data_IF_564610283767
#
_entry.id   IF_564610283767
#
_cell.length_a   1.000
_cell.length_b   1.000
_cell.length_c   1.000
_cell.angle_alpha   90.00
_cell.angle_beta   90.00
_cell.angle_gamma   90.00
#
_symmetry.space_group_name_H-M   'P 1'
#
loop_
_entity.id
_entity.type
_entity.pdbx_description
1 polymer ?
#
# COMPACT_ATOMS: atom_id res chain seq x y z
N UNK A 1 17.45 12.81 -32.90
CA UNK A 1 15.93 12.78 -32.58
C UNK A 1 15.46 11.44 -31.78
N UNK A 2 15.56 10.24 -32.20
CA UNK A 2 15.48 8.76 -31.05
C UNK A 2 15.82 9.20 -29.76
N UNK A 3 16.93 9.28 -29.82
CA UNK A 3 16.91 9.49 -27.71
C UNK A 3 16.03 10.52 -27.00
N UNK A 4 15.34 11.45 -27.73
CA UNK A 4 14.46 13.00 -27.16
C UNK A 4 13.08 11.73 -27.35
N UNK A 5 12.73 11.26 -28.37
CA UNK A 5 11.53 10.16 -28.64
C UNK A 5 11.61 9.31 -27.07
N UNK A 6 12.60 8.49 -27.51
CA UNK A 6 13.35 7.35 -25.90
C UNK A 6 12.82 8.04 -24.91
N UNK A 7 13.25 9.12 -24.24
CA UNK A 7 13.27 9.80 -23.10
C UNK A 7 11.87 10.12 -22.51
N UNK A 8 10.93 11.06 -24.15
CA UNK A 8 9.96 11.01 -23.90
C UNK A 8 8.97 10.03 -23.49
N UNK A 9 9.06 9.05 -24.02
CA UNK A 9 8.09 7.54 -24.15
C UNK A 9 8.47 6.81 -22.71
N UNK A 10 9.61 6.62 -22.15
CA UNK A 10 9.86 6.23 -20.64
C UNK A 10 9.11 7.06 -19.46
N UNK A 11 9.39 8.29 -19.64
CA UNK A 11 8.66 9.65 -19.11
C UNK A 11 7.38 9.33 -18.81
N UNK A 12 5.95 9.28 -20.19
CA UNK A 12 5.11 8.88 -20.28
C UNK A 12 4.22 7.56 -19.87
N UNK A 13 5.37 6.63 -19.87
CA UNK A 13 5.22 5.08 -19.39
C UNK A 13 5.09 5.35 -18.04
N UNK A 14 6.26 5.62 -17.49
CA UNK A 14 6.27 5.72 -15.95
C UNK A 14 5.21 6.67 -15.43
N UNK A 15 4.86 8.15 -16.13
CA UNK A 15 3.63 8.87 -15.21
C UNK A 15 2.27 8.30 -15.26
N UNK A 16 2.00 7.17 -16.53
CA UNK A 16 0.85 6.30 -16.62
C UNK A 16 0.56 5.55 -15.39
N UNK A 17 2.12 4.53 -15.14
CA UNK A 17 2.40 3.86 -14.18
C UNK A 17 2.02 4.23 -13.15
N UNK A 18 2.47 5.34 -12.37
CA UNK A 18 2.56 5.98 -11.31
C UNK A 18 0.29 6.51 -11.30
N UNK A 19 0.26 6.99 -12.16
CA UNK A 19 -1.36 7.38 -11.98
C UNK A 19 -1.90 6.02 -11.50
N UNK A 20 -1.48 4.70 -12.14
CA UNK A 20 -2.87 3.61 -12.17
C UNK A 20 -2.03 2.81 -10.80
N UNK A 21 -0.78 3.26 -10.17
CA UNK A 21 -0.23 2.96 -8.72
C UNK A 21 -0.93 3.52 -7.64
N UNK A 22 -1.06 4.80 -7.88
CA UNK A 22 -1.67 5.41 -7.10
C UNK A 22 -3.38 5.28 -7.24
N UNK A 23 -4.17 5.18 -8.47
CA UNK A 23 -5.07 4.67 -8.49
C UNK A 23 -5.59 3.32 -7.84
N UNK A 24 -4.79 2.26 -8.46
CA UNK A 24 -4.94 1.45 -7.16
C UNK A 24 -5.10 1.23 -5.54
N UNK A 25 -3.77 2.39 -5.44
CA UNK A 25 -3.68 2.31 -3.86
C UNK A 25 -5.25 2.97 -3.03
N UNK A 26 -5.56 4.06 -3.60
CA UNK A 26 -6.71 4.66 -3.48
C UNK A 26 -7.96 3.65 -3.90
N UNK A 27 -8.24 3.07 -4.54
CA UNK A 27 -9.07 1.90 -4.70
C UNK A 27 -9.14 0.96 -3.80
N UNK A 28 -7.79 0.69 -3.31
CA UNK A 28 -7.91 -0.56 -2.02
C UNK A 28 -8.39 0.38 -0.83
N UNK A 29 -7.62 1.46 -0.23
CA UNK A 29 -8.25 1.93 0.58
C UNK A 29 -9.32 2.49 0.70
N UNK A 30 -9.63 3.08 -0.41
CA UNK A 30 -11.73 3.78 -0.16
C UNK A 30 -12.53 3.25 -0.62
N UNK A 31 -12.07 1.95 -1.16
CA UNK A 31 -13.50 1.40 -2.09
C UNK A 31 -13.47 -0.06 -2.32
N UNK A 32 -12.14 -1.05 -1.77
CA UNK A 32 -12.14 -2.15 -1.16
C UNK A 32 -11.75 -2.02 0.14
N UNK A 33 -12.46 -1.70 1.00
CA UNK A 33 -12.22 -1.12 2.35
C UNK A 33 -11.75 -2.31 3.17
N UNK A 34 -10.89 -2.13 4.60
CA UNK A 34 -10.80 -3.24 5.24
C UNK A 34 -11.59 -3.72 6.13
N UNK A 35 -11.64 -5.15 6.52
CA UNK A 35 -12.58 -5.84 7.10
C UNK A 35 -13.08 -5.55 8.56
N UNK A 36 -12.28 -4.36 9.36
CA UNK A 36 -13.12 -3.48 10.23
C UNK A 36 -13.97 -2.83 9.80
N UNK A 37 -13.23 -1.85 8.76
CA UNK A 37 -14.05 -0.78 7.85
C UNK A 37 -16.11 -1.27 7.34
N UNK A 38 -15.25 -2.64 7.01
CA UNK A 38 -16.84 -3.38 6.44
C UNK A 38 -17.58 -3.76 7.49
N UNK A 39 -16.97 -4.06 8.63
CA UNK A 39 -18.24 -4.40 9.46
C UNK A 39 -18.69 -2.91 9.87
N UNK A 40 -18.57 -1.61 9.97
CA UNK A 40 -18.81 -0.48 10.17
C UNK A 40 -19.72 0.09 9.31
N UNK A 41 -19.31 -0.57 8.53
CA UNK A 41 -20.11 0.40 6.43
C UNK A 41 -21.15 -0.56 6.89
N UNK A 42 -21.03 -1.85 6.92
CA UNK A 42 -22.17 -2.66 5.95
C UNK A 42 -22.75 -3.79 7.57
N UNK A 43 -22.55 -3.29 9.00
CA UNK A 43 -23.13 -4.33 9.81
C UNK A 43 -22.96 -5.72 9.59
N UNK A 44 -22.09 -6.25 8.82
CA UNK A 44 -21.55 -7.64 8.44
C UNK A 44 -20.38 -7.77 7.76
N UNK A 45 -19.67 -9.09 7.73
CA UNK A 45 -18.43 -9.20 7.27
C UNK A 45 -18.55 -9.58 5.52
N UNK A 46 -19.19 -8.67 4.95
CA UNK A 46 -19.06 -8.90 3.48
C UNK A 46 -18.37 -8.80 2.46
N UNK A 47 -17.65 -9.43 1.54
CA UNK A 47 -16.76 -9.10 0.66
C UNK A 47 -17.41 -8.35 -0.64
N UNK A 48 -15.93 -7.52 -0.63
CA UNK A 48 -16.07 -6.23 -1.96
C UNK A 48 -15.82 -7.05 -3.55
N UNK A 49 -16.33 -6.63 -4.35
CA UNK A 49 -15.60 -7.25 -5.80
C UNK A 49 -15.07 -5.52 -6.46
N UNK A 50 -14.34 -5.23 -7.14
CA UNK A 50 -13.93 -4.37 -7.95
C UNK A 50 -13.39 -5.30 -9.50
N UNK A 51 -14.31 -5.08 -10.59
CA UNK A 51 -14.16 -5.62 -11.88
C UNK A 51 -14.21 -6.95 -11.36
N UNK A 52 -14.55 -8.05 -10.52
CA UNK A 52 -14.49 -9.35 -10.06
C UNK A 52 -13.46 -9.82 -8.99
N UNK A 53 -12.53 -8.70 -8.81
CA UNK A 53 -11.75 -9.36 -8.20
C UNK A 53 -11.49 -8.42 -6.57
N UNK A 54 -11.32 -9.13 -5.47
CA UNK A 54 -11.21 -8.88 -4.28
C UNK A 54 -10.13 -7.44 -3.90
N UNK A 55 -9.82 -7.67 -2.31
CA UNK A 55 -9.30 -6.63 -2.09
C UNK A 55 -7.59 -7.11 -1.92
N UNK A 56 -6.71 -8.52 -1.93
CA UNK A 56 -5.77 -9.11 -1.86
C UNK A 56 -5.65 -9.17 -3.45
N UNK A 57 -6.60 -9.48 -4.72
CA UNK A 57 -6.17 -9.45 -6.14
C UNK A 57 -5.37 -8.34 -6.26
N UNK A 58 -6.73 -6.99 -5.85
CA UNK A 58 -6.10 -5.68 -6.56
C UNK A 58 -4.50 -5.02 -5.53
N UNK A 59 -4.81 -5.62 -4.82
CA UNK A 59 -3.10 -5.56 -3.79
C UNK A 59 -2.13 -6.33 -4.10
N UNK A 60 -1.96 -7.35 -4.90
CA UNK A 60 -1.05 -8.34 -5.62
C UNK A 60 -0.54 -7.82 -6.99
N UNK A 61 -1.76 -7.06 -7.66
CA UNK A 61 -1.45 -6.00 -8.63
C UNK A 61 -0.95 -5.16 -8.74
N UNK A 62 -1.25 -3.80 -7.55
CA UNK A 62 -0.41 -2.87 -6.96
C UNK A 62 0.85 -2.96 -6.52
N UNK A 63 0.65 -4.52 -6.28
CA UNK A 63 2.43 -4.66 -5.60
C UNK A 63 3.61 -5.16 -6.74
N UNK A 64 3.10 -5.57 -8.06
CA UNK A 64 3.63 -5.90 -9.29
C UNK A 64 3.83 -4.61 -9.92
N UNK A 65 2.80 -3.69 -10.40
CA UNK A 65 2.85 -2.47 -10.89
C UNK A 65 3.99 -1.70 -10.27
N UNK A 66 4.10 -1.32 -8.48
CA UNK A 66 5.29 -0.98 -8.01
C UNK A 66 6.74 -1.65 -8.08
N UNK A 67 7.01 -3.13 -8.42
CA UNK A 67 8.33 -3.07 -8.73
C UNK A 67 8.68 -3.05 -10.93
N UNK A 68 7.43 -2.91 -11.43
CA UNK A 68 7.77 -2.56 -12.96
C UNK A 68 7.68 -0.65 -12.40
N UNK A 69 7.51 -0.24 -11.66
CA UNK A 69 7.66 1.45 -11.54
C UNK A 69 8.82 1.38 -10.83
N UNK A 70 9.80 0.59 -10.04
CA UNK A 70 11.09 0.51 -9.77
C UNK A 70 12.32 0.14 -10.75
N UNK A 71 11.54 -0.44 -12.04
CA UNK A 71 12.63 -1.12 -12.56
C UNK A 71 12.61 -0.03 -13.94
N UNK A 72 11.24 0.67 -13.98
CA UNK A 72 11.35 1.73 -15.08
C UNK A 72 12.27 2.82 -14.74
N UNK A 73 12.09 3.17 -13.59
CA UNK A 73 12.33 4.42 -12.48
C UNK A 73 14.31 4.09 -12.61
N UNK A 74 14.84 2.97 -12.48
CA UNK A 74 15.96 2.43 -12.66
C UNK A 74 16.95 2.95 -13.61
N UNK A 75 15.83 2.10 -14.99
CA UNK A 75 16.17 2.91 -16.35
C UNK A 75 16.23 4.01 -16.26
N UNK A 76 15.26 4.91 -16.24
CA UNK A 76 15.22 6.49 -16.33
C UNK A 76 16.38 7.02 -15.60
N UNK A 77 16.63 6.83 -14.39
CA UNK A 77 18.14 7.19 -13.56
C UNK A 77 19.40 6.64 -14.51
N UNK A 78 19.30 5.73 -14.81
CA UNK A 78 20.28 5.07 -15.32
C UNK A 78 20.83 5.68 -17.30
N UNK A 79 19.72 6.17 -17.46
CA UNK A 79 19.72 7.26 -18.71
C UNK A 79 20.16 8.60 -18.54
N UNK A 80 19.59 8.92 -17.23
CA UNK A 80 20.09 10.25 -17.09
C UNK A 80 20.76 10.46 -16.34
N UNK A 81 22.21 9.49 -16.01
CA UNK A 81 23.20 9.21 -14.98
C UNK A 81 24.14 10.86 -15.21
N UNK A 82 24.60 10.91 -16.88
CA UNK A 82 25.21 12.40 -17.19
C UNK A 82 24.61 13.35 -16.34
N UNK A 83 23.41 13.40 -16.78
CA UNK A 83 22.92 14.85 -16.25
C UNK A 83 22.84 15.11 -14.74
N UNK A 84 22.29 13.73 -13.91
CA UNK A 84 22.18 13.82 -12.46
C UNK A 84 23.74 13.97 -11.89
N UNK A 85 24.83 13.20 -12.23
CA UNK A 85 26.33 13.75 -11.70
C UNK A 85 26.61 15.08 -12.51
N UNK A 86 26.42 15.83 -13.21
CA UNK A 86 26.85 17.41 -13.88
C UNK A 86 26.09 18.36 -12.16
N UNK A 87 24.52 18.34 -11.68
CA UNK A 87 23.77 19.09 -11.19
C UNK A 87 24.65 18.35 -9.78
N UNK A 88 24.57 17.08 -9.45
CA UNK A 88 24.85 17.00 -8.06
C UNK A 88 26.46 17.45 -8.06
N UNK A 89 27.14 17.68 -9.34
CA UNK A 89 28.91 18.44 -9.10
C UNK A 89 28.44 19.80 -8.75
N UNK A 90 27.33 20.31 -9.07
CA UNK A 90 27.04 22.05 -9.44
C UNK A 90 26.14 22.24 -7.72
N UNK A 91 25.67 21.33 -7.22
CA UNK A 91 25.16 21.63 -5.93
C UNK A 91 26.01 21.60 -4.78
N UNK A 92 26.69 20.83 -5.13
CA UNK A 92 27.97 20.46 -3.72
C UNK A 92 29.60 20.69 -4.25
N UNK A 93 30.01 21.73 -3.99
CA UNK A 93 31.48 21.92 -4.27
C UNK A 93 32.82 21.13 -4.12
N UNK A 94 32.62 21.17 -2.33
CA UNK A 94 33.86 20.26 -2.03
C UNK A 94 33.10 18.82 -2.01
N UNK A 95 34.84 17.99 -2.40
CA UNK A 95 34.33 16.54 -2.77
C UNK A 95 34.41 15.72 -1.51
N UNK A 96 34.84 15.51 -0.40
CA UNK A 96 34.68 15.19 0.92
C UNK A 96 33.31 15.03 1.15
N UNK A 97 32.56 16.02 1.34
CA UNK A 97 30.53 16.47 1.46
C UNK A 97 29.83 15.54 0.14
N UNK A 98 30.74 15.24 -1.07
CA UNK A 98 29.89 14.46 -2.16
C UNK A 98 29.62 13.20 -1.52
N UNK A 99 31.06 12.52 -1.16
CA UNK A 99 30.72 11.36 -0.98
C UNK A 99 30.10 10.87 0.26
N UNK A 100 30.36 11.84 1.43
CA UNK A 100 29.65 11.06 2.34
C UNK A 100 28.13 11.45 2.31
N UNK A 101 27.67 12.50 1.38
CA UNK A 101 26.02 12.41 1.17
C UNK A 101 25.91 11.73 0.66
N UNK A 102 26.52 11.25 -0.53
CA UNK A 102 26.15 10.26 -1.26
C UNK A 102 25.49 8.85 -0.69
N UNK A 103 26.87 8.50 0.29
CA UNK A 103 26.93 7.26 0.99
C UNK A 103 25.57 7.36 2.15
N UNK A 104 25.28 8.43 3.09
CA UNK A 104 24.23 8.74 3.83
C UNK A 104 22.91 8.84 3.12
N UNK A 105 22.83 9.10 2.06
CA UNK A 105 21.58 8.80 1.07
C UNK A 105 21.28 7.22 0.78
N UNK A 106 22.29 6.48 0.39
CA UNK A 106 22.18 5.15 -0.20
C UNK A 106 22.09 4.37 1.52
N UNK A 107 22.36 4.81 2.36
CA UNK A 107 22.56 3.97 3.71
C UNK A 107 21.16 3.98 4.29
N UNK A 108 20.53 5.64 4.21
CA UNK A 108 19.34 6.18 4.24
C UNK A 108 17.98 5.06 3.40
N UNK A 109 18.31 4.73 1.91
CA UNK A 109 17.59 4.27 1.11
C UNK A 109 17.28 3.02 1.97
N UNK A 110 18.57 2.43 2.03
CA UNK A 110 18.43 0.82 2.32
C UNK A 110 17.88 0.87 3.85
N UNK A 111 18.07 1.28 4.83
CA UNK A 111 17.36 1.20 6.38
C UNK A 111 15.90 0.99 5.77
N UNK A 112 15.88 2.33 4.75
CA UNK A 112 14.03 2.38 4.44
C UNK A 112 13.40 1.16 4.41
N UNK A 113 14.51 0.45 2.94
CA UNK A 113 13.87 -1.13 2.73
C UNK A 113 13.75 -2.27 3.49
N UNK A 114 15.24 -2.08 4.26
CA UNK A 114 15.47 -3.45 5.66
C UNK A 114 14.32 -3.79 6.88
N UNK A 115 14.26 -1.98 7.30
CA UNK A 115 13.51 -2.04 8.28
C UNK A 115 12.46 -3.00 8.44
N UNK A 116 11.55 -3.69 7.97
CA UNK A 116 10.20 -4.25 8.08
C UNK A 116 11.03 -5.56 8.45
N UNK A 117 12.05 -5.95 7.51
CA UNK A 117 12.60 -7.50 8.40
C UNK A 117 13.03 -7.68 9.15
N UNK A 118 13.32 -6.43 9.90
CA UNK A 118 13.40 -6.38 11.71
C UNK A 118 13.06 -6.02 12.97
N UNK A 119 11.70 -5.68 12.70
CA UNK A 119 10.61 -5.41 13.43
C UNK A 119 9.48 -6.35 13.98
N UNK A 120 9.34 -6.74 14.49
CA UNK A 120 8.29 -7.55 14.76
C UNK A 120 7.22 -7.12 14.72
N UNK A 121 6.32 -7.83 14.73
CA UNK A 121 4.73 -7.05 14.81
C UNK A 121 4.50 -7.90 16.09
N UNK A 122 3.44 -6.00 16.80
CA UNK A 122 2.84 -7.00 17.83
C UNK A 122 1.54 -7.33 17.63
N UNK A 123 1.53 -8.67 17.90
CA UNK A 123 0.29 -9.31 17.89
C UNK A 123 -0.77 -8.66 18.90
N UNK A 124 -2.27 -8.16 18.21
CA UNK A 124 -3.20 -7.70 19.35
C UNK A 124 -4.35 -8.32 18.41
N UNK A 125 -5.44 -8.99 19.71
CA UNK A 125 -6.94 -9.48 19.26
C UNK A 125 -7.01 -8.37 18.42
N UNK A 126 -8.03 -8.33 17.35
CA UNK A 126 -8.88 -7.40 16.91
C UNK A 126 -10.02 -7.16 17.76
N UNK A 127 -9.89 -5.88 18.12
CA UNK A 127 -10.79 -5.46 18.46
C UNK A 127 -12.43 -5.55 17.85
N UNK A 128 -13.17 -6.85 18.29
CA UNK A 128 -14.80 -6.95 17.60
C UNK A 128 -14.90 -6.05 18.13
N UNK A 129 -15.68 -5.28 16.77
CA UNK A 129 -17.05 -3.86 16.46
C UNK A 129 -18.06 -4.84 17.48
N UNK A 130 -18.89 -3.80 18.07
CA UNK A 130 -20.06 -4.24 18.45
C UNK A 130 -20.88 -4.89 17.74
N UNK A 131 -20.88 -5.83 17.20
CA UNK A 131 -21.38 -6.69 16.45
C UNK A 131 -22.36 -7.34 17.31
N UNK A 132 -23.87 -7.06 17.01
CA UNK A 132 -25.01 -7.58 18.02
C UNK A 132 -24.64 -8.42 19.04
N UNK A 133 -24.46 -8.38 20.39
CA UNK A 133 -25.14 -9.48 21.32
C UNK A 133 -26.06 -9.97 20.66
N UNK A 134 -26.26 -10.93 20.28
CA UNK A 134 -27.62 -11.99 20.11
C UNK A 134 -27.54 -12.10 21.41
N UNK A 135 -28.96 -11.16 21.86
CA UNK A 135 -29.33 -11.76 22.91
C UNK A 135 -30.09 -13.18 23.04
N UNK A 136 -29.15 -14.33 23.37
CA UNK A 136 -29.50 -15.50 23.50
C UNK A 136 -30.29 -15.62 25.01
N UNK A 137 -31.11 -14.67 25.10
CA UNK A 137 -31.32 -14.39 26.51
C UNK A 137 -32.83 -14.06 26.46
N UNK A 138 -33.71 -14.48 26.14
CA UNK A 138 -35.49 -13.83 26.70
C UNK A 138 -36.51 -14.67 25.99
N UNK A 139 -36.09 -15.76 24.68
CA UNK A 139 -37.07 -16.74 24.26
C UNK A 139 -37.03 -17.84 25.24
N UNK A 140 -35.99 -18.59 25.88
CA UNK A 140 -36.29 -19.71 26.42
C UNK A 140 -36.86 -19.36 28.36
N UNK A 141 -36.38 -18.31 28.66
CA UNK A 141 -37.21 -18.86 30.18
C UNK A 141 -38.88 -18.14 30.04
N UNK A 142 -38.86 -17.59 29.07
CA UNK A 142 -41.01 -17.19 28.86
C UNK A 142 -41.26 -18.09 28.52
N UNK A 143 -41.27 -19.27 28.19
CA UNK A 143 -41.72 -20.50 27.93
C UNK A 143 -41.18 -21.68 29.04
N UNK A 144 -40.50 -21.93 29.86
CA UNK A 144 -40.73 -22.82 31.20
C UNK A 144 -41.29 -21.68 32.10
N UNK A 145 -41.37 -20.42 32.41
CA UNK A 145 -42.22 -19.45 33.38
C UNK A 145 -43.82 -19.92 33.32
N UNK A 146 -44.22 -20.00 31.51
CA UNK A 146 -45.45 -20.32 31.14
C UNK A 146 -46.16 -21.73 31.61
N UNK A 147 -45.00 -22.57 31.70
CA UNK A 147 -45.33 -23.96 32.05
C UNK A 147 -45.69 -24.82 33.18
N UNK A 148 -45.39 -23.48 34.17
CA UNK A 148 -45.17 -23.88 35.74
C UNK A 148 -46.26 -23.29 36.50
N UNK A 149 -47.28 -22.88 36.04
CA UNK A 149 -48.61 -21.85 35.99
C UNK A 149 -50.02 -22.96 35.81
N UNK A 150 -49.90 -23.75 35.84
CA UNK A 150 -51.25 -23.99 35.69
C UNK A 150 -51.02 -25.64 36.36
#
# INVERSE_FOLDING_TARGET
>A
MKKVVLNFSINATMAICMSFILGTGLLIKYILISGQERWVKYGSNVELYFLGMDRHEWGQIHFILGLVLIALLSVHIFLHWKSIKNVYKKLIKKSLTKKIGALLFLFFCLALIITPFFIEPKVEPIKKGNGRQVLVYDSFDSQYDLALKY
#
